data_IF_017984707666
#
_entry.id   IF_017984707666
#
_cell.length_a   1.000
_cell.length_b   1.000
_cell.length_c   1.000
_cell.angle_alpha   90.00
_cell.angle_beta   90.00
_cell.angle_gamma   90.00
#
_symmetry.space_group_name_H-M   'P 1'
#
loop_
_entity.id
_entity.type
_entity.pdbx_description
1 polymer ?
#
# COMPACT_ATOMS: atom_id res chain seq x y z
N UNK A 1 57.68 82.02 12.83
CA UNK A 1 58.43 82.27 14.44
C UNK A 1 57.56 81.58 15.42
N UNK A 2 57.41 80.63 16.35
CA UNK A 2 57.45 80.53 17.55
C UNK A 2 55.91 80.11 17.87
N UNK A 3 54.99 79.27 18.33
CA UNK A 3 55.53 78.02 19.72
C UNK A 3 54.53 77.87 20.15
N UNK A 4 53.97 76.48 20.02
CA UNK A 4 54.10 75.09 21.27
C UNK A 4 52.73 75.49 21.98
N UNK A 5 52.10 74.30 22.46
CA UNK A 5 51.13 74.06 22.77
C UNK A 5 50.35 74.64 24.05
N UNK A 6 49.28 74.23 24.83
CA UNK A 6 48.60 72.48 25.28
C UNK A 6 47.81 72.72 26.41
N UNK A 7 46.66 71.75 26.28
CA UNK A 7 45.81 71.88 27.88
C UNK A 7 45.11 73.27 27.93
N UNK A 8 44.34 72.84 28.91
CA UNK A 8 42.97 72.29 28.65
C UNK A 8 41.99 72.74 29.80
N UNK A 9 40.34 73.26 29.73
CA UNK A 9 39.47 73.12 30.90
C UNK A 9 38.02 73.66 30.92
N UNK A 10 37.28 72.57 30.52
CA UNK A 10 36.12 73.01 31.53
C UNK A 10 35.44 74.76 31.54
N UNK A 11 34.38 74.91 31.49
CA UNK A 11 33.16 74.74 31.84
C UNK A 11 31.83 75.04 31.44
N UNK A 12 30.70 74.10 31.65
CA UNK A 12 28.98 74.47 31.98
C UNK A 12 28.25 75.47 30.42
N UNK A 13 27.43 74.83 30.06
CA UNK A 13 26.42 74.57 30.75
C UNK A 13 25.09 74.64 30.40
N UNK A 14 23.91 74.14 29.41
CA UNK A 14 22.98 73.69 30.37
C UNK A 14 21.88 73.55 29.03
N UNK A 15 21.74 72.46 28.89
CA UNK A 15 20.03 71.45 28.56
C UNK A 15 19.38 71.63 27.46
N UNK A 16 18.99 70.97 26.60
CA UNK A 16 17.81 70.45 26.49
C UNK A 16 17.99 68.80 26.00
N UNK A 17 17.31 68.03 26.56
CA UNK A 17 17.16 66.72 26.46
C UNK A 17 16.47 65.66 25.60
N UNK A 18 16.90 65.19 24.71
CA UNK A 18 16.02 63.92 24.51
C UNK A 18 16.07 62.25 25.02
N UNK A 19 15.93 61.83 25.91
CA UNK A 19 16.39 59.96 26.61
C UNK A 19 15.85 59.33 25.30
N UNK A 20 17.12 58.44 24.81
CA UNK A 20 16.91 57.54 24.10
C UNK A 20 17.94 56.23 24.80
N UNK A 21 17.13 54.96 25.50
CA UNK A 21 17.56 54.15 26.26
C UNK A 21 18.67 53.40 25.33
N UNK A 22 19.82 52.42 26.30
CA UNK A 22 20.71 51.66 25.01
C UNK A 22 20.40 50.59 25.51
N UNK A 23 19.82 49.99 24.07
CA UNK A 23 18.93 48.57 24.48
C UNK A 23 20.04 47.80 24.71
N UNK A 24 19.99 46.65 25.11
CA UNK A 24 21.15 45.39 25.86
C UNK A 24 21.69 44.62 24.80
N UNK A 25 22.79 44.47 24.44
CA UNK A 25 23.00 43.39 23.46
C UNK A 25 22.66 42.39 23.79
N UNK A 26 22.42 41.75 22.21
CA UNK A 26 21.44 40.85 22.28
C UNK A 26 22.43 39.30 22.54
N UNK A 27 22.18 38.53 23.11
CA UNK A 27 23.38 37.20 23.13
C UNK A 27 22.65 36.27 22.17
N UNK A 28 23.47 36.09 21.00
CA UNK A 28 22.64 34.87 20.09
C UNK A 28 22.41 34.17 20.68
N UNK A 29 21.11 34.21 20.30
CA UNK A 29 20.37 33.03 20.45
C UNK A 29 21.07 31.64 19.78
N UNK A 30 21.28 30.79 20.45
CA UNK A 30 20.94 29.32 19.68
C UNK A 30 20.17 29.14 18.85
N UNK A 31 21.04 28.98 17.81
CA UNK A 31 20.07 28.32 16.52
C UNK A 31 19.01 27.43 17.03
N UNK A 32 17.92 27.19 16.41
CA UNK A 32 17.00 26.83 16.91
C UNK A 32 17.45 25.34 16.23
N UNK A 33 16.94 23.79 17.82
CA UNK A 33 17.24 22.88 17.13
C UNK A 33 16.50 22.58 15.86
N UNK A 34 17.57 21.55 14.23
CA UNK A 34 16.97 21.53 13.35
C UNK A 34 15.48 21.17 13.48
N UNK A 35 14.40 22.03 12.72
CA UNK A 35 13.31 21.71 13.03
C UNK A 35 12.70 20.07 12.28
N UNK A 36 12.89 19.10 13.00
CA UNK A 36 12.02 17.95 12.30
C UNK A 36 10.59 18.70 11.77
N UNK A 37 10.81 18.21 10.61
CA UNK A 37 9.77 18.74 9.54
C UNK A 37 8.62 18.67 10.22
N UNK A 38 7.32 19.44 10.41
CA UNK A 38 6.01 19.29 10.83
C UNK A 38 5.26 18.08 10.97
N UNK A 39 5.47 17.33 9.70
CA UNK A 39 4.62 15.73 9.83
C UNK A 39 5.73 14.85 9.78
N UNK A 40 7.27 14.90 9.94
CA UNK A 40 8.10 13.44 9.99
C UNK A 40 7.69 12.89 11.16
N UNK A 41 7.70 11.59 10.44
CA UNK A 41 7.21 10.31 11.36
C UNK A 41 8.65 9.95 12.20
N UNK A 42 9.17 9.84 13.14
CA UNK A 42 10.58 8.70 13.75
C UNK A 42 10.63 7.84 12.97
N UNK A 43 12.03 7.08 12.91
CA UNK A 43 12.09 6.01 12.60
C UNK A 43 11.26 4.49 13.63
N UNK A 44 11.63 5.27 14.62
CA UNK A 44 10.93 3.93 16.13
C UNK A 44 9.76 3.95 16.16
N UNK A 45 8.98 5.60 15.81
CA UNK A 45 7.74 5.17 16.05
C UNK A 45 7.27 4.04 14.80
N UNK A 46 7.76 4.37 13.39
CA UNK A 46 7.38 3.84 12.19
C UNK A 46 7.60 2.21 12.62
N UNK A 47 8.83 2.10 13.48
CA UNK A 47 8.87 0.53 13.55
C UNK A 47 8.11 0.03 14.64
N UNK A 48 7.42 0.74 15.58
CA UNK A 48 6.40 0.12 16.32
C UNK A 48 5.26 0.02 15.76
N UNK A 49 4.90 0.97 15.07
CA UNK A 49 3.61 0.59 14.36
C UNK A 49 3.81 -0.87 13.07
N UNK A 50 4.84 -0.74 12.69
CA UNK A 50 5.13 -2.34 11.98
C UNK A 50 5.01 -3.52 12.82
N UNK A 51 5.77 -3.17 13.89
CA UNK A 51 5.96 -4.54 14.89
C UNK A 51 4.54 -5.01 15.58
N UNK A 52 3.66 -3.87 15.56
CA UNK A 52 2.47 -4.11 16.30
C UNK A 52 1.64 -4.81 14.95
N UNK A 53 1.66 -4.28 13.78
CA UNK A 53 1.01 -5.39 12.82
C UNK A 53 1.64 -6.27 12.62
N UNK A 54 2.68 -7.12 12.64
CA UNK A 54 3.39 -8.15 12.97
C UNK A 54 2.98 -9.17 13.50
N UNK A 55 2.80 -8.35 14.94
CA UNK A 55 2.12 -9.08 16.33
C UNK A 55 0.79 -9.75 15.92
N UNK A 56 0.17 -9.70 14.69
CA UNK A 56 -1.42 -9.91 13.65
C UNK A 56 -1.10 -10.91 13.23
N UNK A 57 -0.17 -10.42 12.05
CA UNK A 57 -0.51 -10.87 10.66
C UNK A 57 0.38 -12.35 10.89
N UNK A 58 1.93 -12.11 11.59
CA UNK A 58 2.64 -13.45 11.73
C UNK A 58 2.40 -14.50 13.10
N UNK A 59 1.52 -13.49 14.15
CA UNK A 59 1.07 -14.11 15.24
C UNK A 59 -0.02 -15.32 15.36
N UNK A 60 -0.69 -15.32 14.65
CA UNK A 60 -1.99 -16.23 14.22
C UNK A 60 -2.19 -16.78 13.36
N UNK A 61 -1.24 -17.09 12.41
CA UNK A 61 -1.04 -17.71 11.05
C UNK A 61 -0.75 -18.85 11.60
N UNK A 62 -1.10 -20.51 10.73
CA UNK A 62 -0.21 -21.31 10.50
C UNK A 62 0.73 -21.87 10.03
N UNK A 63 1.46 -20.60 9.73
CA UNK A 63 3.12 -20.43 9.03
C UNK A 63 4.01 -20.79 9.89
N UNK A 64 4.90 -21.44 9.38
CA UNK A 64 6.00 -21.67 10.94
C UNK A 64 7.02 -20.36 11.09
N UNK A 65 6.90 -19.43 10.76
CA UNK A 65 7.52 -18.23 10.57
C UNK A 65 7.46 -17.34 12.58
N UNK A 66 8.61 -17.45 12.97
CA UNK A 66 8.80 -16.95 14.22
C UNK A 66 8.54 -15.00 13.99
N UNK A 67 8.60 -13.86 15.05
CA UNK A 67 8.60 -12.46 14.97
C UNK A 67 9.85 -12.44 13.95
N UNK A 68 9.25 -11.57 12.37
CA UNK A 68 10.53 -11.47 11.26
C UNK A 68 11.54 -10.47 12.01
N UNK A 69 12.62 -10.77 11.77
CA UNK A 69 13.58 -10.17 12.15
C UNK A 69 14.65 -8.86 11.26
N UNK A 70 14.53 -8.03 11.63
CA UNK A 70 14.54 -6.93 10.27
C UNK A 70 16.44 -6.97 10.12
N UNK A 71 16.69 -6.94 8.95
CA UNK A 71 18.09 -7.05 8.47
C UNK A 71 18.69 -5.58 8.06
N UNK A 72 17.52 -4.73 7.61
CA UNK A 72 18.01 -3.94 6.79
C UNK A 72 16.65 -2.60 7.44
N UNK A 73 17.09 -1.27 7.32
CA UNK A 73 16.15 0.00 7.29
C UNK A 73 16.94 1.26 5.89
N UNK A 74 16.01 1.21 4.54
CA UNK A 74 16.49 2.55 4.13
C UNK A 74 15.46 3.70 3.84
N UNK A 75 15.76 4.92 3.87
CA UNK A 75 14.96 5.69 3.92
C UNK A 75 14.86 5.96 2.22
N UNK A 76 13.71 6.25 1.92
CA UNK A 76 13.61 6.99 0.86
C UNK A 76 13.32 8.63 0.94
N UNK A 77 14.10 9.24 -0.07
CA UNK A 77 14.11 11.16 0.61
C UNK A 77 13.26 11.32 -0.36
N UNK A 78 12.48 12.53 -0.01
CA UNK A 78 11.26 13.28 -1.15
C UNK A 78 12.23 14.03 -2.72
N UNK A 79 14.08 14.14 -2.65
CA UNK A 79 14.30 14.47 -3.46
C UNK A 79 15.16 13.35 -4.52
N UNK A 80 14.84 12.69 -3.98
CA UNK A 80 15.46 11.25 -4.95
C UNK A 80 14.07 11.55 -5.55
N UNK A 81 13.05 11.91 -5.60
CA UNK A 81 11.79 11.53 -6.88
C UNK A 81 11.48 12.95 -7.30
N UNK A 82 11.40 12.67 -8.85
CA UNK A 82 10.94 14.16 -9.58
C UNK A 82 9.36 14.65 -9.28
N UNK A 83 9.65 15.59 -7.72
CA UNK A 83 8.96 16.08 -7.22
C UNK A 83 8.43 17.09 -8.63
N UNK A 84 7.43 17.66 -8.57
CA UNK A 84 7.20 19.07 -9.66
C UNK A 84 6.42 20.21 -8.73
N UNK A 85 6.57 20.46 -7.29
CA UNK A 85 6.10 21.50 -7.13
C UNK A 85 7.21 22.17 -5.85
N UNK A 86 7.38 23.42 -5.87
CA UNK A 86 8.08 23.90 -5.03
C UNK A 86 6.93 24.49 -4.02
N UNK A 87 7.31 24.18 -2.92
CA UNK A 87 6.71 24.39 -1.36
C UNK A 87 6.50 26.18 -1.57
N UNK A 88 5.84 26.49 -1.13
CA UNK A 88 5.18 27.79 -0.60
C UNK A 88 6.05 28.22 0.51
N UNK A 89 6.22 27.51 1.36
CA UNK A 89 6.56 27.47 2.37
C UNK A 89 7.74 26.35 2.91
N UNK A 90 8.86 27.07 3.74
CA UNK A 90 9.78 26.17 4.19
C UNK A 90 9.06 25.50 5.24
N UNK A 91 9.26 23.83 4.98
CA UNK A 91 9.25 22.69 6.06
C UNK A 91 7.35 22.16 5.75
N UNK A 92 7.23 22.58 4.96
CA UNK A 92 5.99 21.63 3.89
C UNK A 92 6.25 20.83 3.00
N UNK A 93 7.10 20.84 2.62
CA UNK A 93 7.69 19.27 2.02
C UNK A 93 8.38 18.02 2.53
N UNK A 94 7.84 16.93 2.53
CA UNK A 94 8.49 15.83 3.44
C UNK A 94 10.02 15.67 3.29
N UNK A 95 10.80 15.88 3.62
CA UNK A 95 12.32 15.14 3.78
C UNK A 95 12.43 13.81 3.68
N UNK A 96 11.76 13.15 4.55
CA UNK A 96 11.66 11.66 4.41
C UNK A 96 10.43 11.08 3.73
N UNK A 97 9.86 10.55 3.11
CA UNK A 97 8.83 9.99 2.41
C UNK A 97 8.44 8.65 3.19
N UNK A 98 9.09 7.87 3.06
CA UNK A 98 8.85 6.52 3.15
C UNK A 98 10.05 5.70 3.80
N UNK A 99 10.39 4.97 4.95
CA UNK A 99 11.11 3.70 5.38
C UNK A 99 10.63 2.66 4.68
N UNK A 100 11.85 1.78 4.10
CA UNK A 100 11.99 0.43 3.84
C UNK A 100 12.92 -0.67 4.41
N UNK A 101 11.96 -1.37 4.69
CA UNK A 101 12.43 -2.33 6.07
C UNK A 101 12.12 -3.36 5.56
N UNK A 102 13.69 -4.09 5.45
CA UNK A 102 13.95 -5.51 4.99
C UNK A 102 14.11 -6.57 6.21
N UNK A 103 13.89 -7.62 6.01
CA UNK A 103 13.76 -9.02 7.66
C UNK A 103 14.44 -9.57 6.68
N UNK A 104 15.48 -10.41 7.50
CA UNK A 104 16.62 -11.38 7.23
C UNK A 104 15.58 -12.43 6.77
N UNK A 105 16.41 -13.66 6.29
CA UNK A 105 15.60 -14.86 5.98
C UNK A 105 14.61 -14.97 4.30
N UNK A 106 14.50 -14.15 3.76
CA UNK A 106 13.70 -13.54 2.45
C UNK A 106 12.70 -13.50 3.12
N UNK A 107 12.59 -13.27 4.43
CA UNK A 107 10.86 -13.58 5.47
C UNK A 107 10.33 -11.61 4.58
N UNK A 108 10.53 -11.02 3.23
CA UNK A 108 9.61 -10.06 3.23
C UNK A 108 10.31 -8.68 3.60
N UNK A 109 9.36 -7.71 2.89
CA UNK A 109 9.74 -6.59 2.95
C UNK A 109 8.37 -5.73 3.95
N UNK A 110 8.56 -5.01 4.39
CA UNK A 110 7.47 -3.30 4.71
C UNK A 110 8.02 -1.87 4.29
N UNK A 111 6.86 -1.47 3.70
CA UNK A 111 7.17 0.12 3.75
C UNK A 111 5.87 0.75 4.18
N UNK A 112 6.53 1.44 5.14
CA UNK A 112 6.25 2.64 6.58
C UNK A 112 6.10 4.07 5.85
N UNK A 113 4.99 4.81 6.30
CA UNK A 113 5.36 6.19 5.85
C UNK A 113 6.36 6.90 6.59
N UNK A 114 7.20 7.92 6.13
CA UNK A 114 8.32 8.79 6.97
C UNK A 114 7.29 9.87 7.13
N UNK A 115 6.24 10.36 6.72
CA UNK A 115 5.60 11.75 6.94
C UNK A 115 3.91 11.09 7.43
N UNK A 116 3.55 11.75 8.62
CA UNK A 116 2.13 11.27 9.10
C UNK A 116 0.58 11.79 8.31
N UNK A 117 1.16 12.10 7.12
CA UNK A 117 -0.27 12.62 6.06
C UNK A 117 -0.23 10.90 5.26
N UNK A 118 0.66 10.22 5.35
CA UNK A 118 0.77 8.83 4.83
C UNK A 118 0.22 8.25 5.68
N UNK A 119 0.19 7.03 5.36
CA UNK A 119 -0.88 5.14 6.36
C UNK A 119 0.57 5.23 7.00
N UNK A 120 0.85 4.78 8.38
CA UNK A 120 1.96 4.30 8.76
C UNK A 120 2.57 3.12 8.11
N UNK A 121 1.93 2.03 7.89
CA UNK A 121 2.39 0.98 6.83
C UNK A 121 1.39 0.84 6.11
N UNK A 122 2.22 0.72 4.66
CA UNK A 122 1.78 1.10 3.62
C UNK A 122 1.90 -0.48 3.20
N UNK A 123 2.77 -1.27 3.27
CA UNK A 123 2.79 -2.29 2.35
C UNK A 123 3.40 -3.48 3.33
N UNK A 124 3.32 -4.69 3.78
CA UNK A 124 3.93 -5.91 4.54
C UNK A 124 3.94 -7.16 3.39
N UNK A 125 4.98 -7.47 2.52
CA UNK A 125 5.02 -8.32 1.82
C UNK A 125 5.42 -9.60 2.59
N UNK A 126 5.19 -11.21 1.83
CA UNK A 126 5.21 -12.36 2.18
C UNK A 126 7.01 -12.57 2.49
N UNK A 127 7.72 -12.35 1.29
CA UNK A 127 8.97 -12.81 0.64
C UNK A 127 9.91 -12.02 0.12
N UNK A 128 10.63 -11.96 -0.17
CA UNK A 128 11.47 -10.74 -1.01
C UNK A 128 12.08 -9.65 -0.07
N UNK A 129 12.92 -8.66 -1.32
CA UNK A 129 13.17 -7.44 -0.21
C UNK A 129 13.04 -6.23 -1.62
N UNK A 130 13.50 -4.97 -0.92
CA UNK A 130 13.26 -3.99 -1.80
C UNK A 130 14.09 -2.96 -1.42
N UNK A 131 14.57 -1.87 -2.36
CA UNK A 131 15.16 -1.12 -2.39
C UNK A 131 14.67 -0.13 -2.49
N UNK A 132 15.20 1.22 -2.50
CA UNK A 132 14.72 2.53 -2.58
C UNK A 132 15.17 2.66 -3.98
N UNK A 133 15.81 2.21 -4.75
CA UNK A 133 16.14 2.76 -6.32
C UNK A 133 14.90 2.08 -6.84
N UNK A 134 14.56 0.89 -6.27
CA UNK A 134 13.34 -0.05 -7.42
C UNK A 134 12.36 1.10 -7.30
N UNK A 135 12.21 1.80 -5.93
CA UNK A 135 10.88 2.04 -5.73
C UNK A 135 11.33 3.93 -6.32
N UNK A 136 12.11 4.36 -6.26
CA UNK A 136 12.23 5.75 -7.46
C UNK A 136 12.45 5.15 -9.01
N UNK A 137 13.00 3.97 -9.31
CA UNK A 137 12.56 3.79 -11.08
C UNK A 137 11.06 3.09 -11.13
N UNK A 138 10.25 2.74 -10.11
CA UNK A 138 8.80 2.76 -10.50
C UNK A 138 8.57 4.30 -10.34
N UNK A 139 8.17 4.84 -9.60
CA UNK A 139 8.11 6.12 -9.96
C UNK A 139 8.18 7.05 -10.80
N UNK A 140 9.51 7.04 -11.71
CA UNK A 140 9.40 7.33 -12.63
C UNK A 140 9.19 6.22 -14.02
N UNK A 141 8.40 5.64 -14.15
CA UNK A 141 8.00 4.73 -15.19
C UNK A 141 9.34 3.99 -15.52
N UNK A 142 10.01 3.65 -15.18
CA UNK A 142 11.24 3.26 -15.24
C UNK A 142 11.42 1.63 -14.88
N UNK A 143 10.36 0.87 -14.70
CA UNK A 143 10.49 -0.67 -15.02
C UNK A 143 10.87 -1.58 -16.25
N UNK A 144 11.43 -2.16 -15.97
CA UNK A 144 11.95 -3.29 -16.78
C UNK A 144 10.76 -4.70 -16.96
N UNK A 145 10.24 -5.48 -17.86
CA UNK A 145 9.50 -6.34 -17.99
C UNK A 145 9.69 -7.18 -16.76
N UNK A 146 11.47 -7.76 -16.65
CA UNK A 146 11.53 -8.06 -15.47
C UNK A 146 11.11 -7.85 -14.29
N UNK A 147 11.13 -6.79 -13.77
CA UNK A 147 11.02 -5.65 -12.90
C UNK A 147 9.43 -5.28 -12.37
N UNK A 148 8.76 -5.49 -13.47
CA UNK A 148 7.63 -5.11 -13.58
C UNK A 148 6.47 -5.65 -12.70
N UNK A 149 6.66 -4.39 -11.41
CA UNK A 149 6.24 -4.94 -10.33
C UNK A 149 4.80 -4.32 -9.79
N UNK A 150 3.68 -4.17 -10.58
CA UNK A 150 2.54 -3.46 -10.64
C UNK A 150 1.60 -2.72 -8.83
N UNK A 151 2.44 -3.69 -7.93
CA UNK A 151 2.12 -3.19 -6.99
C UNK A 151 3.52 -1.77 -6.08
N UNK A 152 4.37 -1.90 -6.64
CA UNK A 152 5.52 -0.94 -7.19
C UNK A 152 5.30 0.47 -7.38
N UNK A 153 4.68 0.53 -8.54
CA UNK A 153 3.82 1.09 -9.23
C UNK A 153 2.77 1.88 -8.54
N UNK A 154 1.86 0.97 -8.03
CA UNK A 154 0.86 1.10 -7.52
C UNK A 154 0.98 2.34 -6.03
N UNK A 155 1.93 2.04 -5.62
CA UNK A 155 2.38 2.30 -4.16
C UNK A 155 3.08 3.75 -4.73
N UNK A 156 3.90 3.86 -5.70
CA UNK A 156 4.21 4.91 -5.90
C UNK A 156 3.50 6.29 -6.37
N UNK A 157 2.80 5.86 -7.20
CA UNK A 157 1.53 6.62 -7.40
C UNK A 157 0.76 7.31 -6.62
N UNK A 158 0.24 6.09 -5.48
CA UNK A 158 -0.26 6.65 -4.47
C UNK A 158 0.64 7.74 -3.26
N UNK A 159 1.66 7.52 -3.03
CA UNK A 159 2.84 8.50 -2.34
C UNK A 159 2.87 9.89 -3.00
N UNK A 160 3.13 9.57 -4.48
CA UNK A 160 3.33 10.63 -5.35
C UNK A 160 2.62 11.71 -5.47
N UNK A 161 0.69 11.31 -4.67
CA UNK A 161 -0.23 11.91 -4.63
C UNK A 161 -0.06 13.41 -3.73
N UNK A 162 0.62 12.97 -2.38
CA UNK A 162 1.46 14.02 -1.67
C UNK A 162 2.06 15.16 -2.70
N UNK A 163 2.64 14.99 -3.36
CA UNK A 163 3.66 15.93 -4.32
C UNK A 163 3.48 16.88 -5.23
N UNK A 164 1.99 16.44 -5.42
CA UNK A 164 1.24 17.27 -6.74
C UNK A 164 1.90 16.44 -8.28
N UNK A 165 2.74 15.66 -8.34
CA UNK A 165 3.00 14.86 -9.66
C UNK A 165 1.46 14.56 -10.17
N UNK A 166 1.45 15.93 -11.25
CA UNK A 166 0.43 16.15 -12.59
C UNK A 166 1.20 15.29 -13.25
N UNK A 167 1.26 13.96 -13.64
CA UNK A 167 1.61 13.30 -14.86
C UNK A 167 1.67 12.26 -15.00
N UNK A 168 0.82 11.48 -15.36
CA UNK A 168 0.54 10.27 -16.40
C UNK A 168 1.18 8.83 -15.59
N UNK A 169 0.31 8.88 -14.04
CA UNK A 169 0.22 7.67 -13.66
C UNK A 169 -1.06 7.40 -13.97
N UNK A 170 -0.86 6.39 -13.16
CA UNK A 170 -2.82 5.04 -13.25
C UNK A 170 -3.84 5.90 -12.95
N UNK A 171 -4.84 6.54 -13.78
CA UNK A 171 -6.06 7.43 -13.63
C UNK A 171 -6.27 8.63 -13.98
N UNK A 172 -5.44 9.46 -13.53
CA UNK A 172 -5.17 10.56 -13.62
C UNK A 172 -5.73 11.23 -14.80
N UNK A 173 -6.99 11.10 -14.52
CA UNK A 173 -7.93 12.40 -15.12
C UNK A 173 -7.90 14.18 -14.94
N UNK A 174 -6.99 14.73 -15.15
CA UNK A 174 -6.36 15.86 -14.70
C UNK A 174 -7.61 17.01 -14.39
N UNK A 175 -7.94 17.33 -13.50
CA UNK A 175 -8.13 19.02 -12.65
C UNK A 175 -7.49 19.43 -11.46
N UNK A 176 -7.64 20.59 -11.83
CA UNK A 176 -6.61 20.98 -10.88
C UNK A 176 -7.43 21.49 -9.58
N UNK A 177 -6.83 22.44 -8.13
CA UNK A 177 -7.02 22.78 -6.98
C UNK A 177 -8.12 22.76 -6.21
N UNK A 178 -7.35 22.02 -5.20
CA UNK A 178 -8.28 22.09 -4.07
C UNK A 178 -6.87 21.91 -2.70
N UNK A 179 -6.71 23.07 -2.32
CA UNK A 179 -5.67 22.70 -1.06
C UNK A 179 -5.90 21.87 -0.22
N UNK A 180 -4.46 21.39 0.00
CA UNK A 180 -4.04 20.13 1.03
C UNK A 180 -4.49 20.82 2.01
N UNK A 181 -5.43 19.71 2.47
CA UNK A 181 -5.59 20.01 4.29
C UNK A 181 -3.95 19.63 5.47
N UNK A 182 -3.72 20.62 6.02
CA UNK A 182 -2.17 20.41 6.41
C UNK A 182 -2.81 19.13 7.25
N UNK A 183 -2.26 17.98 7.26
CA UNK A 183 -1.54 17.10 8.22
C UNK A 183 -2.25 16.60 9.32
N UNK A 184 -2.23 15.88 10.49
CA UNK A 184 -2.70 15.13 11.59
C UNK A 184 -2.86 16.69 12.29
N UNK A 185 -4.06 16.88 13.10
CA UNK A 185 -4.35 18.07 13.89
C UNK A 185 -3.49 18.43 14.91
N UNK A 186 -2.49 19.37 14.28
CA UNK A 186 -2.01 20.44 15.12
C UNK A 186 -2.53 21.83 15.19
N UNK A 187 -3.33 22.19 13.86
CA UNK A 187 -3.75 23.40 13.85
C UNK A 187 -5.48 23.17 14.98
N UNK A 188 -5.39 23.35 16.26
CA UNK A 188 -6.39 23.53 17.17
C UNK A 188 -6.55 25.42 17.13
N UNK A 189 -5.81 26.15 16.44
CA UNK A 189 -6.28 27.61 16.16
C UNK A 189 -6.98 27.83 15.46
N UNK A 190 -7.45 27.20 14.82
CA UNK A 190 -8.81 28.43 14.11
C UNK A 190 -10.25 27.75 13.99
N UNK A 191 -10.43 25.97 14.52
CA UNK A 191 -11.53 25.59 14.51
C UNK A 191 -12.85 25.62 15.66
N UNK A 192 -11.76 25.52 16.90
CA UNK A 192 -12.90 24.93 18.23
C UNK A 192 -11.88 26.17 19.37
N UNK A 193 -11.98 27.06 19.06
CA UNK A 193 -11.47 27.85 20.43
C UNK A 193 -10.56 27.61 20.92
N UNK A 194 -9.56 28.61 21.96
CA UNK A 194 -8.61 28.02 22.86
C UNK A 194 -8.78 26.69 23.39
N UNK A 195 -7.84 26.04 23.53
CA UNK A 195 -7.20 24.81 24.39
C UNK A 195 -7.88 24.77 25.73
N UNK A 196 -8.26 24.06 26.46
CA UNK A 196 -8.88 23.88 27.85
C UNK A 196 -7.67 24.16 28.57
N UNK A 197 -7.84 24.65 29.75
CA UNK A 197 -6.59 24.84 30.69
C UNK A 197 -5.97 23.90 30.62
N UNK A 198 -4.42 23.74 30.73
CA UNK A 198 -4.03 22.53 31.19
C UNK A 198 -3.81 21.22 29.79
N UNK A 199 -4.13 21.57 28.64
CA UNK A 199 -3.87 20.34 27.52
C UNK A 199 -2.45 20.49 27.25
N UNK A 200 -2.41 19.00 27.38
CA UNK A 200 -0.75 18.85 27.48
C UNK A 200 -0.55 18.10 26.23
N UNK A 201 -1.72 17.70 25.55
CA UNK A 201 -1.42 16.85 23.63
C UNK A 201 -2.45 15.66 23.76
N UNK A 202 -2.03 14.91 23.10
CA UNK A 202 -3.08 13.50 22.49
C UNK A 202 -2.02 12.33 22.76
N UNK A 203 -2.84 11.27 23.17
CA UNK A 203 -2.57 10.46 23.78
C UNK A 203 -3.10 8.99 22.51
N UNK A 204 -2.39 8.22 22.01
CA UNK A 204 -3.24 6.95 21.38
C UNK A 204 -3.59 5.66 22.00
N UNK A 205 -4.43 5.18 22.05
CA UNK A 205 -4.72 3.81 22.36
C UNK A 205 -4.31 2.44 21.32
N UNK A 206 -4.16 1.46 22.27
CA UNK A 206 -3.06 0.53 21.55
C UNK A 206 -4.37 0.13 20.18
N UNK A 207 -3.84 -0.47 19.25
CA UNK A 207 -4.49 -0.94 17.93
C UNK A 207 -5.76 -2.00 18.49
N UNK A 208 -7.15 -1.69 17.89
CA UNK A 208 -8.06 -2.99 18.61
C UNK A 208 -7.99 -3.63 16.72
N UNK A 209 -7.80 -4.93 16.66
CA UNK A 209 -8.32 -5.57 15.69
C UNK A 209 -9.53 -5.78 15.90
N UNK A 210 -10.37 -5.37 14.70
CA UNK A 210 -11.99 -5.03 14.78
C UNK A 210 -12.23 -6.46 13.59
N UNK A 211 -11.52 -6.70 12.45
CA UNK A 211 -12.08 -7.82 11.51
C UNK A 211 -10.62 -8.79 10.90
N UNK A 212 -10.47 -9.50 11.12
CA UNK A 212 -8.79 -10.18 10.72
C UNK A 212 -9.26 -11.47 9.57
N UNK A 213 -8.92 -11.48 8.71
CA UNK A 213 -8.61 -12.60 8.02
C UNK A 213 -7.57 -13.20 7.42
N UNK A 214 -7.05 -14.18 7.54
CA UNK A 214 -5.59 -14.78 7.41
C UNK A 214 -5.88 -15.05 5.75
N UNK A 215 -4.59 -14.83 5.35
CA UNK A 215 -4.68 -15.43 3.28
C UNK A 215 -5.06 -16.61 3.29
N UNK A 216 -6.33 -16.47 2.48
CA UNK A 216 -6.97 -17.94 2.47
C UNK A 216 -6.20 -18.51 0.93
N UNK A 217 -5.75 -18.20 0.52
CA UNK A 217 -5.13 -18.71 -0.99
C UNK A 217 -3.52 -19.23 -0.41
N UNK A 218 -3.31 -20.60 -0.41
CA UNK A 218 -1.68 -21.17 -0.40
C UNK A 218 -1.24 -21.13 -1.45
N UNK A 219 -1.52 -21.44 -2.64
CA UNK A 219 -0.84 -21.40 -4.03
C UNK A 219 -0.44 -20.29 -4.09
N UNK A 220 1.03 -20.81 -4.78
CA UNK A 220 1.92 -19.42 -5.39
C UNK A 220 1.74 -19.83 -6.74
N UNK A 221 1.66 -19.91 -7.14
CA UNK A 221 1.10 -19.96 -8.92
C UNK A 221 2.05 -18.95 -9.67
N UNK A 222 3.00 -19.36 -11.11
CA UNK A 222 3.50 -18.56 -11.83
C UNK A 222 2.37 -18.28 -12.84
N UNK A 223 3.11 -17.18 -14.19
CA UNK A 223 2.60 -17.46 -15.59
C UNK A 223 3.36 -18.62 -16.21
N UNK A 224 4.26 -19.09 -16.04
CA UNK A 224 5.38 -19.53 -16.79
C UNK A 224 5.76 -21.48 -16.31
N UNK A 225 6.46 -22.09 -16.51
CA UNK A 225 6.40 -23.41 -15.93
C UNK A 225 6.26 -23.85 -14.52
N UNK A 226 5.75 -24.50 -14.64
CA UNK A 226 4.78 -25.42 -15.00
C UNK A 226 3.49 -25.40 -15.48
N UNK A 227 2.90 -24.13 -14.83
CA UNK A 227 1.26 -23.60 -15.31
C UNK A 227 1.24 -23.33 -16.98
N UNK A 228 2.33 -23.08 -17.89
CA UNK A 228 1.59 -22.53 -19.18
C UNK A 228 2.07 -24.18 -19.79
N UNK A 229 2.31 -25.13 -19.11
CA UNK A 229 3.38 -26.50 -20.25
C UNK A 229 2.06 -26.72 -21.64
N UNK A 230 0.57 -26.16 -21.61
CA UNK A 230 -0.71 -26.26 -22.32
C UNK A 230 -0.77 -25.34 -23.15
N UNK A 231 -0.19 -24.10 -22.63
CA UNK A 231 -0.33 -22.80 -23.59
C UNK A 231 -0.18 -23.01 -25.04
N UNK A 232 -0.85 -22.22 -26.07
CA UNK A 232 -0.07 -21.88 -27.51
C UNK A 232 1.50 -22.09 -27.33
N UNK A 233 2.13 -22.06 -28.65
CA UNK A 233 3.49 -22.12 -28.84
C UNK A 233 3.42 -21.34 -30.28
N UNK A 234 3.85 -19.66 -29.76
CA UNK A 234 4.09 -19.24 -30.85
C UNK A 234 5.63 -18.87 -31.02
N UNK A 235 5.82 -19.29 -32.21
CA UNK A 235 7.49 -19.06 -33.07
C UNK A 235 8.45 -20.13 -31.83
N UNK A 236 7.77 -21.11 -31.72
CA UNK A 236 8.93 -22.28 -31.11
C UNK A 236 8.65 -21.93 -29.78
N UNK A 237 8.26 -20.70 -28.93
CA UNK A 237 8.46 -20.70 -27.43
C UNK A 237 7.07 -21.13 -26.91
N UNK A 238 6.84 -21.07 -25.83
CA UNK A 238 5.39 -21.31 -24.95
C UNK A 238 4.82 -19.91 -24.65
N UNK A 239 3.76 -19.91 -24.87
CA UNK A 239 3.05 -18.18 -24.31
C UNK A 239 3.00 -18.28 -23.60
N UNK A 240 3.46 -17.43 -22.43
CA UNK A 240 3.16 -17.27 -20.77
C UNK A 240 0.97 -17.98 -20.30
N UNK A 241 0.89 -17.94 -19.25
CA UNK A 241 -0.37 -18.45 -19.08
C UNK A 241 -1.71 -17.33 -19.01
N UNK A 242 -0.66 -16.19 -18.59
CA UNK A 242 -1.68 -14.77 -18.53
C UNK A 242 -2.32 -14.62 -17.02
N UNK A 243 -2.21 -13.41 -16.29
CA UNK A 243 -2.94 -13.33 -14.79
C UNK A 243 -3.72 -13.69 -14.73
N UNK A 244 -5.22 -13.18 -15.55
CA UNK A 244 -6.50 -13.32 -15.36
C UNK A 244 -6.12 -15.29 -15.05
N UNK A 245 -5.90 -16.02 -15.72
CA UNK A 245 -6.49 -17.34 -15.52
C UNK A 245 -5.39 -17.98 -14.52
N UNK A 246 -3.93 -17.36 -13.94
CA UNK A 246 -3.36 -17.22 -12.74
C UNK A 246 -4.42 -17.32 -11.92
N UNK A 247 -4.84 -16.00 -11.71
CA UNK A 247 -5.79 -15.77 -10.57
C UNK A 247 -7.21 -16.34 -10.21
N UNK A 248 -7.81 -16.32 -11.45
CA UNK A 248 -8.96 -17.73 -11.45
C UNK A 248 -8.48 -19.13 -10.73
N UNK A 249 -7.36 -19.33 -11.61
CA UNK A 249 -6.32 -21.10 -11.09
C UNK A 249 -6.69 -20.83 -10.01
N UNK A 250 -5.83 -20.41 -8.97
CA UNK A 250 -5.49 -20.17 -7.81
C UNK A 250 -7.05 -19.86 -6.22
N UNK A 251 -8.18 -19.17 -7.04
CA UNK A 251 -9.62 -18.71 -6.47
C UNK A 251 -10.16 -20.25 -6.59
N UNK A 252 -10.14 -20.76 -7.43
CA UNK A 252 -10.33 -22.04 -7.92
C UNK A 252 -10.28 -23.45 -7.18
N UNK A 253 -8.95 -23.24 -7.06
CA UNK A 253 -8.20 -23.94 -5.84
C UNK A 253 -7.90 -23.83 -4.27
N UNK A 254 -8.33 -22.38 -4.35
CA UNK A 254 -8.28 -22.39 -2.83
C UNK A 254 -10.14 -22.91 -2.42
N UNK A 255 -10.70 -22.53 -3.23
CA UNK A 255 -12.44 -22.98 -2.98
C UNK A 255 -12.34 -25.01 -2.79
N UNK A 256 -11.16 -25.43 -4.06
CA UNK A 256 -11.63 -26.43 -3.75
C UNK A 256 -10.75 -27.23 -2.36
N UNK A 257 -10.16 -26.58 -1.99
CA UNK A 257 -9.25 -26.73 -0.62
C UNK A 257 -10.22 -27.34 0.81
N UNK A 258 -10.58 -25.44 0.78
CA UNK A 258 -11.54 -25.24 1.41
C UNK A 258 -13.21 -25.96 1.61
N UNK A 259 -13.69 -25.72 0.92
CA UNK A 259 -14.82 -26.17 0.60
C UNK A 259 -15.17 -26.99 -0.05
N UNK A 260 -14.59 -27.94 -0.84
CA UNK A 260 -14.41 -29.07 -1.75
C UNK A 260 -15.29 -28.75 -3.09
N UNK A 261 -15.64 -27.71 -3.33
CA UNK A 261 -15.80 -27.11 -4.30
C UNK A 261 -15.41 -26.87 -6.22
N UNK A 262 -15.52 -27.59 -6.97
CA UNK A 262 -14.49 -27.29 -8.05
C UNK A 262 -14.55 -27.79 -9.48
N UNK A 263 -15.25 -27.60 -10.81
CA UNK A 263 -15.46 -28.43 -11.30
C UNK A 263 -14.78 -29.71 -12.27
N UNK A 264 -15.36 -30.77 -11.99
CA UNK A 264 -14.76 -31.56 -12.76
C UNK A 264 -14.25 -31.91 -14.30
N UNK A 265 -14.73 -30.62 -15.39
CA UNK A 265 -14.11 -30.39 -16.17
C UNK A 265 -14.66 -29.23 -16.62
N UNK A 266 -13.69 -28.64 -17.62
CA UNK A 266 -13.70 -27.28 -18.29
C UNK A 266 -14.13 -27.11 -19.40
N UNK A 267 -14.99 -27.24 -20.05
CA UNK A 267 -14.96 -27.32 -21.91
C UNK A 267 -14.83 -28.69 -21.74
N UNK A 268 -13.91 -29.33 -22.95
CA UNK A 268 -13.82 -30.46 -22.98
C UNK A 268 -12.85 -31.04 -22.14
N UNK A 269 -11.82 -30.71 -21.28
CA UNK A 269 -10.58 -30.93 -20.69
C UNK A 269 -11.34 -30.97 -18.62
N UNK A 270 -10.91 -32.40 -19.19
CA UNK A 270 -11.05 -32.92 -17.84
C UNK A 270 -10.10 -32.48 -16.84
N UNK A 271 -10.40 -32.47 -15.21
CA UNK A 271 -9.45 -32.19 -13.77
C UNK A 271 -9.45 -33.45 -13.36
N UNK A 272 -8.60 -34.27 -12.86
CA UNK A 272 -8.09 -34.57 -11.86
C UNK A 272 -7.51 -34.11 -10.63
N UNK A 273 -8.90 -33.65 -9.52
CA UNK A 273 -8.50 -32.77 -8.69
C UNK A 273 -7.86 -33.64 -7.59
N UNK A 274 -7.97 -34.77 -7.70
CA UNK A 274 -6.40 -36.01 -6.46
C UNK A 274 -5.01 -35.20 -6.74
N UNK A 275 -5.13 -35.08 -8.06
CA UNK A 275 -3.59 -35.03 -8.46
C UNK A 275 -3.28 -33.13 -8.28
N UNK A 276 -4.20 -32.43 -8.83
CA UNK A 276 -4.31 -30.62 -8.35
C UNK A 276 -4.30 -30.35 -7.41
N UNK A 277 -4.81 -31.58 -6.47
CA UNK A 277 -4.61 -31.08 -4.41
C UNK A 277 -3.44 -31.56 -4.15
N UNK A 278 -3.01 -32.61 -4.60
CA UNK A 278 -1.55 -32.82 -4.04
C UNK A 278 -0.16 -31.77 -4.20
N UNK A 279 -0.55 -31.22 -5.33
CA UNK A 279 -0.06 -30.17 -6.20
C UNK A 279 -0.35 -28.56 -5.42
N UNK A 280 -0.83 -28.66 -4.61
CA UNK A 280 -1.66 -27.57 -3.44
C UNK A 280 -1.32 -27.75 -2.52
N UNK A 281 -1.00 -28.89 -1.63
CA UNK A 281 -0.15 -29.51 -0.46
C UNK A 281 0.74 -29.26 -0.35
N UNK A 282 1.61 -29.81 -1.57
CA UNK A 282 3.00 -29.96 -1.50
C UNK A 282 3.68 -29.51 -3.07
N UNK A 283 3.77 -28.48 -2.88
CA UNK A 283 4.23 -27.50 -4.02
C UNK A 283 5.34 -28.06 -4.82
N UNK A 284 6.21 -28.22 -4.03
CA UNK A 284 7.66 -29.33 -4.42
C UNK A 284 7.19 -29.88 -5.54
N UNK A 285 6.13 -31.05 -5.83
CA UNK A 285 5.76 -32.08 -6.45
C UNK A 285 5.26 -31.29 -7.95
N UNK A 286 5.05 -30.10 -8.07
CA UNK A 286 5.10 -29.09 -9.44
C UNK A 286 6.61 -29.26 -10.15
N UNK A 287 7.22 -29.14 -9.27
CA UNK A 287 8.89 -29.26 -9.75
C UNK A 287 9.42 -31.24 -10.20
N UNK A 288 8.71 -31.61 -8.89
CA UNK A 288 9.25 -33.28 -8.88
C UNK A 288 8.68 -34.14 -9.85
N UNK A 289 7.13 -34.25 -10.16
CA UNK A 289 6.05 -35.12 -10.74
C UNK A 289 5.42 -34.31 -11.88
N UNK A 290 6.28 -34.71 -13.07
CA UNK A 290 5.42 -33.89 -14.13
C UNK A 290 3.51 -33.95 -14.66
N UNK A 291 3.41 -35.32 -13.78
CA UNK A 291 1.95 -35.58 -13.76
C UNK A 291 1.20 -34.62 -12.77
N UNK A 292 1.51 -34.40 -11.54
CA UNK A 292 0.85 -33.32 -10.82
C UNK A 292 1.09 -32.31 -11.44
N UNK A 293 1.71 -31.77 -12.36
CA UNK A 293 2.30 -30.43 -12.61
C UNK A 293 1.47 -30.39 -14.16
N UNK A 294 1.35 -31.19 -14.66
CA UNK A 294 0.51 -31.22 -15.72
C UNK A 294 -0.74 -31.09 -15.52
N UNK A 295 -1.48 -31.95 -14.64
CA UNK A 295 -3.07 -31.30 -14.29
C UNK A 295 -2.92 -29.91 -13.40
N UNK A 296 -2.16 -29.85 -13.04
CA UNK A 296 -2.36 -28.12 -12.41
C UNK A 296 -2.02 -27.08 -13.77
N UNK A 297 -1.63 -27.66 -14.85
CA UNK A 297 -1.13 -26.77 -15.94
C UNK A 297 -2.43 -26.71 -17.06
N UNK A 298 -3.32 -28.35 -16.69
CA UNK A 298 -4.40 -28.33 -17.87
C UNK A 298 -5.76 -27.67 -16.74
N UNK A 299 -5.57 -27.23 -15.47
CA UNK A 299 -6.57 -26.28 -15.28
C UNK A 299 -6.47 -24.89 -15.08
N UNK A 300 -5.32 -24.40 -15.54
CA UNK A 300 -4.57 -23.47 -16.06
C UNK A 300 -4.91 -22.82 -17.44
N UNK A 301 -4.59 -24.05 -18.42
CA UNK A 301 -4.49 -23.41 -19.90
C UNK A 301 -6.48 -23.84 -20.10
N UNK A 302 -7.16 -24.91 -19.39
CA UNK A 302 -8.78 -24.80 -19.40
C UNK A 302 -9.22 -23.31 -19.13
N UNK A 303 -9.17 -22.76 -18.25
CA UNK A 303 -9.66 -21.56 -17.35
C UNK A 303 -9.06 -20.46 -18.85
N UNK A 304 -7.63 -20.39 -19.32
CA UNK A 304 -6.92 -19.66 -20.36
C UNK A 304 -7.81 -19.51 -21.84
N UNK A 305 -7.97 -20.63 -22.19
CA UNK A 305 -9.11 -21.07 -23.38
C UNK A 305 -10.39 -20.87 -22.60
N UNK A 306 -11.20 -20.95 -21.56
CA UNK A 306 -12.56 -20.45 -21.51
C UNK A 306 -12.08 -18.48 -21.41
N UNK A 307 -11.73 -18.52 -20.69
CA UNK A 307 -11.60 -16.79 -20.87
C UNK A 307 -10.81 -16.24 -22.15
N UNK A 308 -10.81 -16.66 -23.69
CA UNK A 308 -10.84 -16.30 -24.67
C UNK A 308 -9.03 -15.78 -24.90
N UNK A 309 -8.73 -16.21 -23.67
CA UNK A 309 -7.28 -15.88 -23.86
C UNK A 309 -6.24 -15.22 -25.19
N UNK A 310 -5.86 -13.93 -25.11
CA UNK A 310 -5.22 -13.67 -26.47
C UNK A 310 -4.23 -13.82 -26.00
N UNK A 311 -3.43 -15.04 -26.25
CA UNK A 311 -1.58 -15.80 -25.98
C UNK A 311 -0.64 -14.54 -26.63
N UNK A 312 0.08 -14.58 -26.10
CA UNK A 312 1.94 -14.26 -26.39
C UNK A 312 2.80 -14.70 -25.39
N UNK A 313 3.85 -14.48 -26.02
CA UNK A 313 4.97 -15.37 -25.79
C UNK A 313 5.49 -14.49 -24.43
N UNK A 314 5.14 -12.79 -24.44
CA UNK A 314 5.49 -12.24 -23.03
C UNK A 314 4.87 -11.67 -22.11
N UNK A 315 3.54 -11.96 -22.55
CA UNK A 315 2.35 -11.39 -22.43
C UNK A 315 0.93 -12.31 -23.11
N UNK A 316 -0.15 -12.77 -22.15
CA UNK A 316 -1.02 -13.08 -22.22
C UNK A 316 -2.51 -12.45 -21.86
N UNK A 317 -3.16 -11.87 -22.35
CA UNK A 317 -4.80 -11.57 -21.70
C UNK A 317 -5.82 -11.81 -21.69
N UNK A 318 -6.28 -11.26 -20.59
CA UNK A 318 -8.31 -11.88 -20.84
C UNK A 318 -8.90 -10.31 -20.38
N UNK A 319 -10.45 -10.01 -20.72
CA UNK A 319 -10.97 -9.05 -20.22
C UNK A 319 -11.54 -9.27 -19.16
N UNK A 320 -12.10 -8.47 -17.94
CA UNK A 320 -12.96 -8.69 -16.71
C UNK A 320 -14.42 -9.40 -17.60
N UNK A 321 -14.99 -8.92 -18.27
CA UNK A 321 -16.21 -9.14 -18.74
C UNK A 321 -15.86 -10.89 -19.16
N UNK A 322 -14.57 -11.25 -19.95
CA UNK A 322 -14.76 -12.99 -19.61
C UNK A 322 -14.56 -13.84 -18.37
N UNK A 323 -13.47 -12.84 -17.55
CA UNK A 323 -13.35 -13.91 -16.28
C UNK A 323 -14.85 -13.91 -15.69
N UNK A 324 -15.67 -12.92 -15.72
CA UNK A 324 -17.32 -12.50 -15.02
C UNK A 324 -17.74 -14.09 -15.80
N UNK A 325 -17.77 -14.17 -16.84
CA UNK A 325 -18.22 -15.28 -17.52
C UNK A 325 -17.84 -16.58 -17.21
N UNK A 326 -16.68 -16.48 -17.14
CA UNK A 326 -15.79 -17.70 -17.05
C UNK A 326 -15.86 -18.79 -15.34
N UNK A 327 -16.37 -18.08 -14.79
CA UNK A 327 -16.47 -17.51 -13.33
C UNK A 327 -18.32 -18.54 -12.90
N UNK A 328 -18.88 -18.09 -14.11
CA UNK A 328 -20.22 -18.00 -13.79
C UNK A 328 -20.40 -19.94 -15.05
N UNK A 329 -19.66 -19.70 -16.00
CA UNK A 329 -19.35 -20.95 -16.78
C UNK A 329 -19.14 -22.67 -15.56
N UNK A 330 -18.25 -21.80 -14.87
CA UNK A 330 -17.88 -23.33 -14.09
C UNK A 330 -18.30 -23.26 -13.06
N UNK A 331 -19.60 -22.54 -13.07
CA UNK A 331 -20.70 -22.68 -11.42
C UNK A 331 -20.89 -21.95 -10.71
N UNK A 332 -20.20 -20.92 -10.90
CA UNK A 332 -20.43 -20.10 -9.33
C UNK A 332 -21.65 -19.21 -9.55
N UNK A 333 -22.38 -18.57 -8.91
CA UNK A 333 -23.46 -18.07 -8.51
C UNK A 333 -23.17 -16.73 -7.96
N UNK A 334 -24.23 -15.68 -8.10
CA UNK A 334 -24.48 -14.21 -7.66
C UNK A 334 -22.97 -13.67 -8.09
N UNK A 335 -22.47 -14.04 -9.36
CA UNK A 335 -21.24 -14.05 -9.56
C UNK A 335 -21.06 -11.51 -10.54
N UNK A 336 -20.65 -10.69 -10.06
CA UNK A 336 -21.22 -9.90 -10.37
C UNK A 336 -19.54 -8.96 -10.58
N UNK A 337 -19.28 -8.37 -12.17
CA UNK A 337 -18.06 -7.39 -11.74
C UNK A 337 -18.26 -6.34 -11.17
N UNK A 338 -18.04 -5.66 -10.73
CA UNK A 338 -17.82 -4.14 -9.94
C UNK A 338 -17.01 -3.29 -10.21
N UNK A 339 -16.74 -2.63 -10.31
CA UNK A 339 -15.80 -1.38 -10.00
C UNK A 339 -15.43 -1.32 -8.44
N UNK A 340 -13.98 -1.79 -8.05
CA UNK A 340 -13.13 -2.02 -7.38
C UNK A 340 -13.74 -1.01 -5.84
N UNK A 341 -14.28 -1.19 -5.08
CA UNK A 341 -14.70 -0.80 -3.51
C UNK A 341 -13.98 -1.54 -2.19
N UNK A 342 -13.67 -1.32 -1.46
CA UNK A 342 -13.38 -1.52 -0.40
C UNK A 342 -14.50 -2.08 0.62
N UNK A 343 -15.35 -2.07 0.25
CA UNK A 343 -16.87 -2.75 0.45
C UNK A 343 -17.23 -4.27 0.32
N UNK A 344 -16.91 -4.14 -0.71
CA UNK A 344 -16.87 -4.99 -2.24
C UNK A 344 -16.40 -6.46 -1.28
N UNK A 345 -14.86 -5.90 -1.52
CA UNK A 345 -13.97 -6.69 -0.61
C UNK A 345 -13.65 -7.07 0.48
N UNK A 346 -14.13 -6.31 1.68
CA UNK A 346 -15.01 -6.36 2.99
C UNK A 346 -16.12 -7.61 2.77
N UNK A 347 -17.60 -7.47 2.11
CA UNK A 347 -18.11 -8.42 1.42
C UNK A 347 -17.66 -9.50 1.20
N UNK A 348 -16.44 -9.84 0.73
CA UNK A 348 -15.98 -11.08 0.63
C UNK A 348 -15.18 -11.63 1.19
N UNK A 349 -14.63 -11.36 1.39
CA UNK A 349 -13.25 -11.75 2.88
C UNK A 349 -13.65 -11.76 3.83
N UNK A 350 -14.29 -10.79 4.79
CA UNK A 350 -14.95 -10.67 6.08
C UNK A 350 -16.56 -11.94 6.09
N UNK A 351 -17.16 -11.26 4.99
CA UNK A 351 -18.87 -11.66 5.24
C UNK A 351 -18.72 -12.91 4.86
N UNK A 352 -17.90 -13.71 3.55
CA UNK A 352 -18.64 -14.11 2.88
C UNK A 352 -17.10 -15.62 3.20
N UNK A 353 -16.08 -15.05 3.85
CA UNK A 353 -14.81 -15.72 3.84
C UNK A 353 -14.75 -16.81 2.53
N UNK A 354 -14.43 -15.68 0.96
CA UNK A 354 -13.70 -15.80 -0.15
C UNK A 354 -12.62 -15.33 -0.53
N UNK A 355 -11.59 -15.78 -1.52
CA UNK A 355 -10.47 -14.97 -1.75
C UNK A 355 -11.82 -14.83 -3.31
N UNK A 356 -11.02 -13.62 -3.70
CA UNK A 356 -11.43 -12.67 -4.77
C UNK A 356 -10.48 -12.25 -6.16
N UNK A 357 -11.26 -11.85 -7.23
CA UNK A 357 -10.42 -11.70 -8.58
C UNK A 357 -10.46 -10.22 -8.71
N UNK A 358 -9.36 -9.08 -8.17
CA UNK A 358 -9.08 -8.25 -8.39
C UNK A 358 -8.50 -8.11 -9.80
N UNK A 359 -9.06 -7.12 -10.84
CA UNK A 359 -7.87 -6.07 -11.61
C UNK A 359 -8.07 -4.78 -12.19
N UNK A 360 -6.98 -4.20 -12.51
CA UNK A 360 -6.24 -3.19 -12.84
C UNK A 360 -5.93 -2.97 -14.03
N UNK A 361 -6.10 -1.90 -14.65
CA UNK A 361 -5.49 -1.31 -15.65
C UNK A 361 -4.60 -0.05 -15.58
N UNK A 362 -3.35 -0.03 -16.18
CA UNK A 362 -2.62 1.16 -16.14
C UNK A 362 -2.53 2.40 -17.56
N UNK A 363 -2.39 3.10 -17.31
CA UNK A 363 -2.67 4.37 -18.08
C UNK A 363 -2.03 4.07 -19.72
N UNK A 364 -0.95 3.12 -20.28
CA UNK A 364 -1.25 2.69 -21.05
C UNK A 364 -1.94 1.44 -21.52
N UNK A 365 -2.87 1.14 -20.66
CA UNK A 365 -4.21 0.14 -21.09
C UNK A 365 -3.55 -1.17 -20.97
N UNK A 366 -2.79 -1.50 -20.08
CA UNK A 366 -2.27 -2.85 -19.82
C UNK A 366 -2.83 -3.21 -18.33
N UNK A 367 -3.05 -4.21 -18.35
CA UNK A 367 -4.12 -4.97 -17.59
C UNK A 367 -3.38 -5.99 -17.03
N UNK A 368 -3.26 -5.68 -15.21
CA UNK A 368 -2.78 -6.74 -14.21
C UNK A 368 -4.24 -7.36 -13.85
N UNK A 369 -4.24 -9.01 -13.28
CA UNK A 369 -5.18 -9.53 -12.56
C UNK A 369 -4.57 -10.24 -11.39
N UNK A 370 -4.80 -10.21 -10.56
CA UNK A 370 -4.73 -10.97 -9.15
C UNK A 370 -5.54 -11.65 -8.59
N UNK A 371 -5.54 -12.05 -6.98
CA UNK A 371 -6.71 -12.31 -5.86
C UNK A 371 -6.39 -11.43 -4.85
N UNK A 372 -7.38 -11.04 -4.02
CA UNK A 372 -7.42 -11.05 -2.93
C UNK A 372 -7.88 -11.70 -2.37
N UNK A 373 -7.25 -11.82 -0.68
CA UNK A 373 -7.39 -13.24 -0.20
C UNK A 373 -7.28 -13.44 1.16
N UNK A 374 -7.18 -11.55 1.89
CA UNK A 374 -7.09 -11.45 3.21
C UNK A 374 -7.06 -10.71 3.55
N UNK A 375 -7.69 -10.40 5.05
CA UNK A 375 -8.35 -8.83 5.33
C UNK A 375 -7.97 -8.65 6.76
N UNK A 376 -7.61 -7.13 6.99
CA UNK A 376 -7.45 -6.57 8.51
C UNK A 376 -8.10 -5.70 8.22
N UNK A 377 -8.83 -5.36 9.72
CA UNK A 377 -9.18 -3.76 9.76
C UNK A 377 -9.02 -3.56 11.24
N UNK A 378 -8.76 -2.65 11.59
CA UNK A 378 -8.46 -2.17 12.97
C UNK A 378 -8.63 -0.74 13.41
N UNK A 379 -8.66 -0.47 14.44
CA UNK A 379 -8.65 1.17 14.81
C UNK A 379 -8.30 1.85 16.24
N UNK A 380 -7.60 2.44 16.65
CA UNK A 380 -7.15 3.02 17.72
C UNK A 380 -7.74 4.24 17.88
N UNK A 381 -7.99 4.82 19.32
CA UNK A 381 -8.93 5.80 20.05
C UNK A 381 -7.36 7.04 20.15
N UNK A 382 -8.22 7.76 19.81
CA UNK A 382 -7.32 9.19 20.14
C UNK A 382 -7.59 9.97 21.63
N UNK A 383 -7.36 10.21 22.65
CA UNK A 383 -7.48 10.69 23.81
C UNK A 383 -6.73 11.96 24.25
N UNK A 384 -7.67 13.44 24.71
CA UNK A 384 -7.15 14.49 25.10
C UNK A 384 -6.25 14.27 26.65
N UNK A 385 -4.59 14.46 26.52
CA UNK A 385 -4.58 14.88 28.13
C UNK A 385 -4.48 16.19 28.46
N UNK A 386 -5.00 16.10 29.57
CA UNK A 386 -5.25 17.61 30.46
C UNK A 386 -5.09 17.56 31.69
N UNK A 387 -3.85 18.32 32.59
CA UNK A 387 -3.24 18.04 33.96
C UNK A 387 -2.85 16.59 34.13
N UNK A 388 -2.52 16.27 32.92
CA UNK A 388 -1.40 14.72 33.28
C UNK A 388 -2.35 14.12 33.09
N UNK A 389 -4.01 14.53 32.88
CA UNK A 389 -4.71 13.22 32.94
C UNK A 389 -5.36 12.75 31.41
N UNK A 390 -5.68 11.51 31.23
CA UNK A 390 -6.39 11.27 29.91
C UNK A 390 -7.78 11.48 30.11
N UNK A 391 -8.49 11.89 29.08
CA UNK A 391 -9.91 12.02 29.13
C UNK A 391 -10.53 10.59 28.62
N UNK A 392 -12.01 10.83 29.75
CA UNK A 392 -12.73 9.79 29.90
C UNK A 392 -13.66 9.53 28.25
N UNK A 393 -12.91 10.18 26.92
CA UNK A 393 -13.94 9.67 25.88
C UNK A 393 -12.97 10.30 24.91
N UNK A 394 -13.02 9.04 23.92
CA UNK A 394 -11.73 9.70 22.63
C UNK A 394 -12.05 10.92 22.15
N UNK A 395 -11.51 11.75 21.45
CA UNK A 395 -11.26 13.21 20.58
C UNK A 395 -11.38 12.34 19.54
N UNK A 396 -11.22 11.62 18.83
CA UNK A 396 -10.81 11.51 17.61
C UNK A 396 -10.46 9.53 17.94
N UNK A 397 -10.11 9.18 16.72
CA UNK A 397 -9.84 8.19 15.80
C UNK A 397 -8.66 7.65 14.81
N UNK A 398 -8.48 6.47 14.66
CA UNK A 398 -7.38 6.68 13.25
C UNK A 398 -7.89 4.35 13.13
N UNK A 399 -8.30 4.44 12.12
CA UNK A 399 -8.49 3.21 11.48
C UNK A 399 -7.49 3.05 10.36
N UNK A 400 -6.58 1.41 10.31
CA UNK A 400 -6.33 0.68 9.35
C UNK A 400 -7.27 0.07 8.28
N UNK A 401 -7.12 -0.01 7.23
CA UNK A 401 -7.65 -1.37 6.18
C UNK A 401 -6.41 -1.53 5.46
N UNK A 402 -5.97 -3.29 5.51
CA UNK A 402 -5.07 -3.82 4.26
C UNK A 402 -5.98 -5.07 4.02
N UNK A 403 -5.53 -5.44 2.90
CA UNK A 403 -6.07 -6.14 1.66
C UNK A 403 -4.55 -7.45 1.72
N UNK A 404 -4.63 -8.61 1.73
CA UNK A 404 -3.88 -9.81 1.16
C UNK A 404 -4.06 -9.13 -0.16
N UNK A 405 -3.06 -9.79 -0.61
CA UNK A 405 -3.25 -9.95 -2.68
C UNK A 405 -1.81 -11.14 -2.45
N UNK A 406 -2.45 -11.90 -3.76
CA UNK A 406 -1.69 -12.79 -4.50
C UNK A 406 -1.69 -12.65 -6.28
N UNK A 407 -0.24 -12.11 -6.44
CA UNK A 407 -0.11 -11.47 -7.46
C UNK A 407 -0.14 -12.13 -8.58
N UNK A 408 0.24 -13.46 -8.44
CA UNK A 408 0.33 -14.66 -9.46
C UNK A 408 1.75 -14.59 -10.16
N UNK A 409 2.80 -14.29 -9.18
CA UNK A 409 4.33 -14.38 -9.62
C UNK A 409 4.88 -15.30 -9.05
N UNK A 410 4.18 -16.99 -8.07
CA UNK A 410 5.10 -17.04 -7.68
C UNK A 410 5.21 -16.86 -6.37
N UNK A 411 4.77 -15.93 -5.06
CA UNK A 411 4.90 -15.38 -4.26
C UNK A 411 5.73 -14.14 -3.90
N UNK A 412 6.32 -13.70 -5.03
CA UNK A 412 6.87 -12.75 -5.56
C UNK A 412 5.90 -10.80 -5.47
N UNK A 413 6.16 -10.01 -4.44
CA UNK A 413 5.15 -9.11 -3.91
C UNK A 413 3.97 -9.84 -3.16
N UNK A 414 3.82 -10.73 -2.75
CA UNK A 414 2.37 -11.66 -2.35
C UNK A 414 2.55 -10.40 -1.01
N UNK A 415 1.46 -10.12 -0.53
CA UNK A 415 1.36 -9.64 0.89
C UNK A 415 0.40 -8.26 1.99
N UNK A 416 0.36 -8.24 2.39
CA UNK A 416 -1.07 -7.02 2.92
C UNK A 416 -0.48 -5.56 2.45
N UNK A 417 -1.15 -5.25 1.89
CA UNK A 417 -1.63 -3.89 1.42
C UNK A 417 -2.00 -2.78 1.56
N UNK A 418 -2.02 -1.85 1.97
CA UNK A 418 -3.34 -0.63 2.28
C UNK A 418 -3.90 -0.47 1.61
N UNK A 419 -5.23 -0.38 1.61
CA UNK A 419 -6.70 -0.52 0.84
C UNK A 419 -6.87 0.81 -0.41
N UNK A 420 -6.40 2.18 0.28
CA UNK A 420 -6.20 3.29 -0.08
C UNK A 420 -4.75 3.28 -1.34
N UNK A 421 -4.08 2.20 -1.48
CA UNK A 421 -3.52 2.30 -2.47
C UNK A 421 -4.09 1.26 -4.03
N UNK A 422 -5.28 1.22 -3.37
CA UNK A 422 -6.01 0.68 -4.86
C UNK A 422 -7.51 1.46 -5.16
N UNK A 423 -7.40 2.94 -4.54
CA UNK A 423 -8.08 3.97 -4.65
C UNK A 423 -7.57 4.62 -5.44
N UNK A 424 -7.98 4.94 -6.75
CA UNK A 424 -7.05 6.21 -7.76
C UNK A 424 -8.14 7.40 -7.41
N UNK A 425 -9.03 7.74 -7.07
CA UNK A 425 -9.86 8.87 -6.80
C UNK A 425 -9.37 9.67 -5.49
N UNK A 426 -8.49 9.15 -4.60
CA UNK A 426 -8.44 9.71 -3.65
C UNK A 426 -6.77 9.63 -3.43
N UNK A 427 -6.26 10.98 -3.71
CA UNK A 427 -5.13 11.18 -3.40
C UNK A 427 -4.73 10.80 -1.92
N UNK A 428 -3.12 10.57 -1.49
CA UNK A 428 -3.36 10.35 -0.26
C UNK A 428 -3.52 11.03 1.09
N UNK A 429 -4.71 10.73 0.97
CA UNK A 429 -5.51 11.62 2.19
C UNK A 429 -4.97 11.60 3.63
N UNK A 430 -4.81 12.48 4.39
CA UNK A 430 -4.39 11.73 5.59
C UNK A 430 -5.48 11.45 6.45
N UNK A 431 -5.19 10.22 7.27
CA UNK A 431 -5.90 9.34 8.01
C UNK A 431 -6.97 9.96 8.38
N UNK A 432 -7.90 9.75 7.45
CA UNK A 432 -9.75 10.00 7.74
C UNK A 432 -10.54 10.14 9.07
N UNK A 433 -11.07 10.51 10.01
CA UNK A 433 -11.97 10.30 10.44
C UNK A 433 -13.57 9.97 10.07
N UNK A 434 -13.83 8.80 10.70
CA UNK A 434 -14.81 8.00 10.26
C UNK A 434 -15.61 7.85 8.96
N UNK A 435 -14.57 7.01 8.15
CA UNK A 435 -14.97 6.03 7.07
C UNK A 435 -16.91 6.07 6.77
N UNK A 436 -17.46 6.95 6.16
CA UNK A 436 -18.57 7.19 5.55
C UNK A 436 -18.03 6.53 4.03
N UNK A 437 -19.30 5.67 3.42
CA UNK A 437 -18.73 5.30 2.04
C UNK A 437 -19.25 5.96 1.07
N UNK A 438 -18.34 6.61 0.50
CA UNK A 438 -18.44 7.96 -0.67
C UNK A 438 -18.75 6.84 -1.67
N UNK A 439 -20.13 7.36 -2.15
CA UNK A 439 -20.48 6.91 -3.78
C UNK A 439 -19.57 7.14 -4.97
N UNK A 440 -18.51 7.48 -5.11
CA UNK A 440 -17.93 8.39 -6.28
C UNK A 440 -17.34 7.37 -6.88
N UNK A 441 -17.75 7.33 -8.02
CA UNK A 441 -17.78 6.39 -9.46
C UNK A 441 -16.31 6.93 -10.09
N UNK A 442 -15.51 6.91 -9.82
CA UNK A 442 -13.79 7.07 -10.74
C UNK A 442 -12.83 5.97 -10.54
N UNK A 443 -13.44 4.76 -10.66
CA UNK A 443 -12.12 3.62 -10.31
C UNK A 443 -12.33 2.84 -11.63
N UNK A 444 -12.94 3.72 -13.09
CA UNK A 444 -13.32 2.99 -14.20
C UNK A 444 -11.67 2.38 -14.74
N UNK A 445 -10.43 2.13 -14.26
CA UNK A 445 -9.53 0.86 -14.38
C UNK A 445 -9.59 -0.32 -13.55
N UNK A 446 -10.02 0.35 -12.15
CA UNK A 446 -10.07 -0.63 -11.41
C UNK A 446 -11.02 -1.74 -10.92
N UNK A 447 -11.38 -2.96 -11.00
CA UNK A 447 -12.56 -3.74 -11.17
C UNK A 447 -12.57 -4.98 -10.24
N UNK A 448 -13.59 -5.66 -10.12
CA UNK A 448 -13.52 -6.62 -8.79
C UNK A 448 -14.84 -7.58 -9.31
N UNK A 449 -14.54 -9.26 -8.82
CA UNK A 449 -15.66 -9.63 -9.34
C UNK A 449 -15.88 -10.69 -7.99
N UNK A 450 -17.49 -10.30 -7.52
CA UNK A 450 -17.98 -10.31 -6.05
C UNK A 450 -18.74 -12.07 -6.79
N UNK A 451 -18.98 -13.24 -5.94
CA UNK A 451 -19.85 -14.06 -5.75
C UNK A 451 -20.34 -14.74 -4.70
N UNK A 452 -21.21 -15.44 -4.38
CA UNK A 452 -22.02 -15.85 -3.19
C UNK A 452 -22.13 -17.56 -3.36
N UNK A 453 -22.01 -18.01 -4.29
CA UNK A 453 -21.92 -19.78 -3.57
C UNK A 453 -21.37 -19.59 -5.64
N UNK A 454 -20.82 -21.29 -4.43
CA UNK A 454 -20.12 -22.39 -5.80
C UNK A 454 -20.63 -23.05 -5.95
N UNK A 455 -21.99 -23.81 -7.17
CA UNK A 455 -22.11 -25.07 -7.46
C UNK A 455 -23.06 -25.52 -6.10
#
# INVERSE_FOLDING_TARGET
MKQLRLFLLLAAGLFLTSCSEPQPDEFPNPDPPPTVGRHAVPIDQALGELHDLLGVIDGQGTRAGGVRTIAQVQTLHAQALALTRSASEPGEQPEELLYVVNFEDDAGYAVLGADDRLPGVLAVTDEGSLTTEELVRAANGQTTPEEFTFPNEMLMNYVSGIGGIGGGGIGGGGIGGGGIPTGPFTDFDTQLGNPPAGFEGYEWSDWKNLEYVAPMVTTRWHQEDPFNRHCPVIGGETCVAGCAAIAMAQIVASNHLHHNVSPGRIGNISLNWTLIRQGIIDPDLLNRNSSIANQVALLVAALGLKLGMNYGVTQSGASIDDAEYCFKYIGYKGVNNHTFRPSYVRTMLWERQRPTYVRAVNAQKEGHAWVADGWLYRRRDQYAVIFGKRSDYSVSNQTQTLMHCNFGWGGRCDGFYHIGLFNTNEQAVIPDIDYTPVDDDYNGGKRMITYTEMY
#
